data_IF_415111026434
#
_entry.id   IF_415111026434
#
_cell.length_a   1.000
_cell.length_b   1.000
_cell.length_c   1.000
_cell.angle_alpha   90.00
_cell.angle_beta   90.00
_cell.angle_gamma   90.00
#
_symmetry.space_group_name_H-M   'P 1'
#
loop_
_entity.id
_entity.type
_entity.pdbx_description
1 polymer ?
#
# COMPACT_ATOMS: atom_id res chain seq x y z
N UNK A 1 1.35 28.72 4.79
CA UNK A 1 2.26 28.56 5.50
C UNK A 1 3.35 28.12 4.81
N UNK A 2 4.53 28.96 4.48
CA UNK A 2 5.95 28.04 3.56
C UNK A 2 5.87 26.81 4.61
N UNK A 3 6.21 25.96 3.50
CA UNK A 3 6.93 24.58 3.72
C UNK A 3 8.45 24.98 4.62
N UNK A 4 9.02 25.18 5.61
CA UNK A 4 10.08 25.21 6.50
C UNK A 4 10.97 24.27 5.27
N UNK A 5 11.89 24.93 4.60
CA UNK A 5 12.97 23.93 4.19
C UNK A 5 13.65 23.04 4.70
N UNK A 6 12.85 21.56 4.82
CA UNK A 6 13.37 20.77 5.79
C UNK A 6 15.34 20.47 4.95
N UNK A 7 16.57 21.00 5.84
CA UNK A 7 17.76 20.47 5.45
C UNK A 7 17.60 18.61 5.50
N UNK A 8 18.51 18.38 3.95
CA UNK A 8 18.51 16.97 3.90
C UNK A 8 19.80 16.24 3.72
N UNK A 9 19.70 14.93 3.95
CA UNK A 9 21.19 14.62 4.04
C UNK A 9 21.50 13.60 2.64
N UNK A 10 22.28 12.92 1.76
CA UNK A 10 22.46 12.13 1.07
C UNK A 10 23.09 10.81 1.16
N UNK A 11 22.30 9.35 0.99
CA UNK A 11 22.48 8.18 1.61
C UNK A 11 22.33 7.10 0.46
N UNK A 12 23.33 6.36 0.64
CA UNK A 12 23.77 5.06 -0.38
C UNK A 12 22.83 4.25 0.29
N UNK A 13 21.91 3.88 -0.93
CA UNK A 13 20.76 2.81 -0.94
C UNK A 13 21.37 1.54 -1.96
N UNK A 14 22.51 0.57 -1.78
CA UNK A 14 22.73 0.04 -2.76
C UNK A 14 23.57 0.51 -3.99
N UNK A 15 24.54 1.37 -3.88
CA UNK A 15 25.00 2.05 -4.66
C UNK A 15 24.49 3.25 -5.47
N UNK A 16 23.02 3.57 -4.96
CA UNK A 16 22.27 5.20 -5.57
C UNK A 16 22.14 5.73 -4.10
N UNK A 17 22.49 6.82 -4.63
CA UNK A 17 22.26 8.42 -3.61
C UNK A 17 20.66 8.37 -3.89
N UNK A 18 20.25 8.43 -2.69
CA UNK A 18 19.21 8.97 -1.98
C UNK A 18 18.85 10.59 -1.18
N UNK A 19 18.03 11.33 -1.50
CA UNK A 19 17.72 12.52 -0.18
C UNK A 19 16.99 11.83 0.64
N UNK A 20 17.37 12.06 2.00
CA UNK A 20 16.03 12.40 2.97
C UNK A 20 16.70 13.13 3.52
N UNK A 21 15.54 13.18 4.88
CA UNK A 21 15.34 14.09 5.58
C UNK A 21 16.14 14.51 7.15
N UNK A 22 17.24 14.99 6.90
CA UNK A 22 18.25 15.39 8.14
C UNK A 22 17.53 15.05 9.23
N UNK A 23 18.59 14.57 10.26
CA UNK A 23 17.73 14.12 11.60
C UNK A 23 16.56 13.65 11.52
N UNK A 24 15.72 13.18 10.37
CA UNK A 24 14.81 12.39 10.19
C UNK A 24 15.02 10.44 10.44
N UNK A 25 13.92 9.63 11.18
CA UNK A 25 14.49 8.39 11.32
C UNK A 25 15.17 7.85 10.52
N UNK A 26 15.24 7.45 9.17
CA UNK A 26 16.07 6.76 8.42
C UNK A 26 17.49 7.65 8.28
N UNK A 27 17.69 8.96 8.53
CA UNK A 27 19.19 9.40 8.54
C UNK A 27 19.49 8.70 10.19
N UNK A 28 18.78 9.15 11.50
CA UNK A 28 19.31 8.42 12.54
C UNK A 28 19.61 7.15 13.04
N UNK A 29 18.55 6.19 12.29
CA UNK A 29 17.96 4.95 12.70
C UNK A 29 18.63 3.78 11.54
N UNK A 30 18.90 4.49 10.31
CA UNK A 30 18.74 3.73 9.40
C UNK A 30 17.71 2.01 9.45
N UNK A 31 16.40 2.51 9.81
CA UNK A 31 15.19 1.56 9.81
C UNK A 31 15.29 0.78 11.22
N UNK A 32 16.44 1.08 12.28
CA UNK A 32 16.69 0.39 13.21
C UNK A 32 16.55 0.80 14.73
N UNK A 33 15.46 1.58 14.69
CA UNK A 33 15.25 2.70 16.11
C UNK A 33 15.22 1.50 17.12
N UNK A 34 15.36 2.04 18.43
CA UNK A 34 14.72 1.64 19.65
C UNK A 34 13.51 1.69 19.70
N UNK A 35 12.76 1.09 20.02
CA UNK A 35 11.42 1.02 19.71
C UNK A 35 10.71 1.74 21.39
N UNK A 36 11.48 2.50 22.44
CA UNK A 36 11.45 2.80 23.03
C UNK A 36 11.26 4.47 23.01
N UNK A 37 12.38 4.75 21.73
CA UNK A 37 12.52 6.07 21.46
C UNK A 37 11.25 6.38 20.60
N UNK A 38 10.99 5.45 19.75
CA UNK A 38 9.85 5.43 18.89
C UNK A 38 8.26 5.94 19.69
N UNK A 39 7.94 5.35 20.72
CA UNK A 39 7.12 5.21 21.67
C UNK A 39 6.86 6.88 22.98
N UNK A 40 7.93 7.07 22.38
CA UNK A 40 8.08 8.81 23.49
C UNK A 40 7.56 9.74 22.02
N UNK A 41 7.11 9.00 20.56
CA UNK A 41 6.50 10.07 19.58
C UNK A 41 5.08 10.40 19.78
N UNK A 42 4.73 12.18 20.06
CA UNK A 42 3.22 12.00 19.91
C UNK A 42 2.21 11.18 19.51
N UNK A 43 3.19 11.42 18.07
CA UNK A 43 1.85 10.68 16.80
C UNK A 43 1.67 9.18 17.00
N UNK A 44 2.77 8.14 17.36
CA UNK A 44 2.92 7.12 18.18
C UNK A 44 1.61 6.73 19.27
N UNK A 45 0.46 6.06 19.02
CA UNK A 45 -0.05 5.22 19.75
C UNK A 45 0.10 4.27 20.62
N UNK A 46 1.23 3.39 20.40
CA UNK A 46 1.85 2.34 20.43
C UNK A 46 2.91 1.37 20.47
N UNK A 47 3.94 1.06 20.74
CA UNK A 47 4.70 -0.09 20.01
C UNK A 47 4.58 -1.49 20.19
N UNK A 48 3.69 -1.72 20.98
CA UNK A 48 3.52 -3.50 21.21
C UNK A 48 3.51 -4.07 19.94
N UNK A 49 2.55 -4.38 18.57
CA UNK A 49 2.46 -4.57 17.67
C UNK A 49 3.90 -5.27 17.22
N UNK A 50 4.93 -3.86 17.13
CA UNK A 50 6.22 -4.09 16.68
C UNK A 50 7.05 -4.51 17.24
N UNK A 51 7.40 -4.86 18.56
CA UNK A 51 8.01 -5.89 19.84
C UNK A 51 7.93 -7.17 19.79
N UNK A 52 6.76 -8.24 18.80
CA UNK A 52 6.57 -8.90 18.59
C UNK A 52 6.73 -9.87 17.19
N UNK A 53 7.51 -8.72 16.83
CA UNK A 53 8.30 -8.83 15.52
C UNK A 53 9.94 -8.06 15.34
N UNK A 54 10.68 -9.59 15.56
CA UNK A 54 11.92 -8.76 15.51
C UNK A 54 12.50 -8.42 14.01
N UNK A 55 13.28 -7.03 13.69
CA UNK A 55 13.80 -7.12 12.27
C UNK A 55 14.86 -7.75 12.44
N UNK A 56 14.99 -8.53 10.87
CA UNK A 56 16.05 -9.20 10.38
C UNK A 56 16.60 -8.41 9.43
N UNK A 57 18.15 -8.35 9.72
CA UNK A 57 18.99 -7.81 8.37
C UNK A 57 19.06 -8.93 7.26
N UNK A 58 18.52 -8.94 6.27
CA UNK A 58 18.87 -9.38 5.00
C UNK A 58 19.47 -8.71 3.88
N UNK A 59 20.46 -9.20 2.52
CA UNK A 59 20.61 -8.70 1.80
C UNK A 59 19.54 -8.64 0.90
N UNK A 60 19.61 -7.77 0.11
CA UNK A 60 18.67 -6.80 -0.78
C UNK A 60 18.85 -6.12 -1.84
N UNK A 61 18.73 -6.62 -3.23
CA UNK A 61 19.03 -5.65 -4.62
C UNK A 61 19.35 -4.04 -4.34
N UNK A 62 18.71 -3.45 -3.20
CA UNK A 62 19.44 -2.28 -2.38
C UNK A 62 20.17 -2.53 -1.56
N UNK A 63 21.36 -3.58 -1.58
CA UNK A 63 22.40 -3.85 -0.65
C UNK A 63 21.84 -4.37 1.30
N UNK A 64 22.49 -4.34 2.14
CA UNK A 64 21.89 -4.68 3.59
C UNK A 64 20.73 -4.10 4.09
N UNK A 65 19.75 -4.57 4.25
CA UNK A 65 19.10 -3.72 5.04
C UNK A 65 17.89 -4.66 6.18
N UNK A 66 16.95 -3.93 7.00
CA UNK A 66 16.49 -4.71 8.01
C UNK A 66 15.13 -4.59 6.97
N UNK A 67 14.64 -5.97 7.79
CA UNK A 67 13.11 -6.23 7.25
C UNK A 67 12.42 -6.90 9.00
N UNK A 68 11.19 -6.52 9.33
CA UNK A 68 9.92 -5.40 8.20
C UNK A 68 10.65 -4.37 8.60
N UNK A 69 10.03 -3.29 7.38
CA UNK A 69 9.62 -2.22 7.54
C UNK A 69 8.83 -1.79 8.09
N UNK A 70 8.99 -1.08 9.12
CA UNK A 70 7.48 -0.64 9.93
C UNK A 70 7.18 1.19 9.94
N UNK A 71 5.71 1.07 9.78
CA UNK A 71 4.76 2.32 9.78
C UNK A 71 4.42 2.67 11.35
N UNK A 72 4.53 3.08 12.07
CA UNK A 72 4.28 3.33 13.57
C UNK A 72 3.18 3.98 13.74
N UNK A 73 2.78 5.23 12.47
CA UNK A 73 1.65 5.84 12.45
C UNK A 73 1.47 5.92 10.77
N UNK A 74 0.56 5.21 10.87
CA UNK A 74 -0.51 5.56 9.39
C UNK A 74 -1.92 5.71 9.35
N UNK A 75 -2.27 6.34 8.43
CA UNK A 75 -3.58 6.52 7.88
C UNK A 75 -4.06 6.02 6.55
N UNK A 76 -4.79 5.77 6.34
CA UNK A 76 -5.64 5.34 4.58
C UNK A 76 -6.94 4.78 4.04
N UNK A 77 -7.05 5.16 2.66
CA UNK A 77 -8.43 5.31 2.51
C UNK A 77 -8.35 4.06 1.05
N UNK A 78 -9.38 3.44 1.37
CA UNK A 78 -9.14 2.43 0.11
C UNK A 78 -10.95 2.61 -0.29
N UNK A 79 -10.76 2.81 -1.66
CA UNK A 79 -11.93 2.62 -2.29
C UNK A 79 -12.36 1.48 -3.48
N UNK A 80 -12.47 0.61 -3.23
CA UNK A 80 -13.12 -0.67 -3.72
C UNK A 80 -14.35 -0.55 -4.77
N UNK A 81 -14.09 -1.42 -5.74
CA UNK A 81 -14.74 -1.32 -6.98
C UNK A 81 -14.90 -2.31 -7.88
N UNK A 82 -15.85 -2.86 -8.40
CA UNK A 82 -16.15 -4.23 -9.38
C UNK A 82 -15.73 -3.59 -10.50
N UNK A 83 -15.32 -4.68 -11.24
CA UNK A 83 -14.46 -4.43 -12.56
C UNK A 83 -14.41 -5.92 -13.61
N UNK A 84 -15.32 -6.02 -14.71
CA UNK A 84 -15.09 -7.00 -15.33
C UNK A 84 -14.21 -7.58 -15.62
N UNK A 85 -14.36 -8.94 -15.26
CA UNK A 85 -13.18 -9.80 -15.60
C UNK A 85 -12.15 -10.03 -16.29
N UNK A 86 -12.79 -9.97 -17.28
CA UNK A 86 -12.09 -9.50 -18.41
C UNK A 86 -10.91 -8.47 -18.88
N UNK A 87 -11.37 -7.45 -18.44
CA UNK A 87 -10.33 -6.34 -18.63
C UNK A 87 -9.27 -6.45 -17.50
N UNK A 88 -9.79 -7.00 -16.12
CA UNK A 88 -8.80 -7.14 -15.26
C UNK A 88 -7.69 -8.05 -15.70
N UNK A 89 -7.97 -9.02 -16.41
CA UNK A 89 -7.07 -10.24 -16.89
C UNK A 89 -6.32 -9.72 -17.76
N UNK A 90 -6.43 -8.82 -18.52
CA UNK A 90 -5.69 -8.22 -19.81
C UNK A 90 -4.78 -7.21 -19.40
N UNK A 91 -4.98 -7.02 -17.92
CA UNK A 91 -3.84 -5.99 -16.90
C UNK A 91 -2.84 -6.67 -16.32
N UNK A 92 -3.47 -8.15 -16.05
CA UNK A 92 -2.72 -8.93 -15.24
C UNK A 92 -1.38 -9.50 -15.94
N UNK A 93 -0.46 -10.73 -15.59
CA UNK A 93 0.54 -11.32 -15.53
C UNK A 93 -0.50 -12.46 -15.75
N UNK A 94 0.21 -13.82 -16.52
CA UNK A 94 -0.66 -14.56 -17.56
C UNK A 94 -1.20 -15.56 -15.75
N UNK A 95 -0.15 -15.60 -15.02
CA UNK A 95 -0.12 -16.73 -14.07
C UNK A 95 -1.02 -16.09 -12.95
N UNK A 96 -1.44 -14.77 -12.91
CA UNK A 96 -2.29 -14.63 -11.77
C UNK A 96 -3.43 -14.69 -12.71
N UNK A 97 -4.83 -14.74 -11.34
CA UNK A 97 -6.27 -15.15 -11.52
C UNK A 97 -6.72 -13.86 -11.15
N UNK A 98 -7.72 -13.24 -11.60
CA UNK A 98 -8.65 -12.13 -11.04
C UNK A 98 -9.39 -12.88 -9.44
N UNK A 99 -9.47 -12.43 -8.62
CA UNK A 99 -10.40 -12.93 -7.56
C UNK A 99 -12.12 -12.38 -8.14
N UNK A 100 -12.59 -13.06 -8.39
CA UNK A 100 -13.91 -13.21 -8.85
C UNK A 100 -15.12 -12.68 -7.64
N UNK A 101 -15.94 -12.13 -7.77
CA UNK A 101 -16.77 -12.14 -6.16
C UNK A 101 -18.29 -12.73 -6.71
N UNK A 102 -18.53 -12.60 -8.52
CA UNK A 102 -19.43 -12.79 -8.86
C UNK A 102 -18.70 -13.34 -10.45
N UNK A 103 -19.83 -14.24 -11.24
CA UNK A 103 -19.21 -14.59 -12.58
C UNK A 103 -18.93 -13.79 -13.69
N UNK A 104 -17.63 -13.02 -13.92
CA UNK A 104 -17.31 -12.20 -14.72
C UNK A 104 -16.96 -10.94 -14.18
N UNK A 105 -17.01 -11.23 -12.76
CA UNK A 105 -16.85 -9.93 -12.27
C UNK A 105 -16.18 -9.50 -10.82
N UNK A 106 -14.68 -8.92 -11.34
CA UNK A 106 -13.44 -9.20 -10.13
C UNK A 106 -13.70 -7.77 -9.47
N UNK A 107 -12.38 -7.77 -8.32
CA UNK A 107 -12.38 -6.33 -7.51
C UNK A 107 -11.20 -5.68 -8.09
N UNK A 108 -11.34 -4.65 -7.72
CA UNK A 108 -10.12 -3.33 -7.87
C UNK A 108 -10.30 -2.32 -7.26
N UNK A 109 -9.52 -1.60 -6.34
CA UNK A 109 -9.66 -1.23 -5.46
C UNK A 109 -8.77 0.34 -6.03
N UNK A 110 -8.94 2.08 -5.37
CA UNK A 110 -8.20 2.45 -5.35
C UNK A 110 -7.79 2.78 -3.92
N UNK A 111 -6.67 3.05 -3.58
CA UNK A 111 -5.96 3.34 -2.46
C UNK A 111 -5.57 4.17 -2.06
N UNK A 112 -5.10 5.29 -0.59
CA UNK A 112 -3.89 6.31 -0.18
C UNK A 112 -3.78 5.43 0.79
N UNK A 113 -2.44 6.03 0.85
CA UNK A 113 -1.41 5.67 2.48
C UNK A 113 -1.02 7.36 2.59
N UNK A 114 -0.95 7.59 3.81
CA UNK A 114 0.08 8.59 4.52
C UNK A 114 0.74 8.14 5.68
N UNK A 115 1.85 7.88 5.78
CA UNK A 115 2.72 7.52 6.49
C UNK A 115 3.22 8.82 7.61
N UNK A 116 3.01 9.29 8.36
CA UNK A 116 3.12 9.90 9.57
C UNK A 116 4.12 9.82 10.54
N UNK A 117 4.82 8.50 10.68
CA UNK A 117 5.89 8.06 11.37
C UNK A 117 6.06 6.83 10.34
N UNK A 118 7.37 6.48 10.17
CA UNK A 118 7.76 5.22 9.74
C UNK A 118 9.52 5.20 9.55
N UNK A 119 10.00 3.64 8.71
CA UNK A 119 11.39 3.68 9.01
C UNK A 119 11.74 4.57 8.19
N UNK A 120 11.54 5.15 7.22
CA UNK A 120 11.72 5.48 5.99
C UNK A 120 11.51 7.12 5.64
N UNK A 121 10.73 7.75 6.87
CA UNK A 121 10.41 9.58 7.29
C UNK A 121 8.70 9.05 6.73
N UNK A 122 8.95 10.04 6.64
CA UNK A 122 7.18 11.16 6.28
C UNK A 122 7.30 10.70 5.09
N UNK A 123 5.86 10.02 4.20
CA UNK A 123 5.68 9.98 2.81
C UNK A 123 4.31 9.78 2.54
N UNK A 124 3.51 9.69 1.52
CA UNK A 124 2.17 9.61 1.27
C UNK A 124 2.50 8.25 -0.63
N UNK A 125 1.45 7.84 -0.58
CA UNK A 125 1.42 6.91 -1.50
C UNK A 125 0.14 6.71 -2.02
N UNK A 126 -0.64 6.30 -3.02
CA UNK A 126 -1.41 5.91 -3.84
C UNK A 126 -1.89 5.05 -4.52
N UNK A 127 -2.39 3.96 -4.84
CA UNK A 127 -2.39 2.67 -5.16
C UNK A 127 -3.61 2.43 -6.22
N UNK A 128 -3.15 1.39 -7.62
CA UNK A 128 -4.06 0.92 -8.07
C UNK A 128 -4.02 -0.20 -7.78
N UNK A 129 -4.60 -1.19 -6.93
CA UNK A 129 -4.63 -2.36 -7.17
C UNK A 129 -5.69 -3.84 -7.44
N UNK A 130 -5.35 -4.79 -7.84
CA UNK A 130 -6.66 -5.60 -8.52
C UNK A 130 -6.17 -6.90 -7.77
N UNK A 131 -7.38 -7.23 -7.02
CA UNK A 131 -7.54 -8.45 -6.24
C UNK A 131 -7.25 -9.60 -7.17
N UNK A 132 -6.50 -10.91 -6.52
CA UNK A 132 -6.17 -11.94 -7.13
C UNK A 132 -6.58 -13.11 -6.55
N UNK A 133 -6.41 -13.84 -6.83
CA UNK A 133 -6.08 -15.60 -6.32
C UNK A 133 -5.22 -15.82 -5.95
N UNK A 134 -4.86 -16.20 -4.98
CA UNK A 134 -3.15 -16.81 -4.23
C UNK A 134 -2.74 -17.44 -5.11
N UNK A 135 -1.52 -17.00 -5.56
CA UNK A 135 -0.80 -17.93 -6.68
C UNK A 135 -0.54 -19.15 -6.49
N UNK A 136 -0.79 -19.93 -4.84
CA UNK A 136 -1.08 -21.15 -4.77
C UNK A 136 -2.07 -21.64 -4.38
N UNK A 137 -3.35 -21.55 -5.11
CA UNK A 137 -4.30 -21.97 -5.06
C UNK A 137 -4.61 -23.41 -5.63
N UNK A 138 -4.88 -24.78 -5.19
CA UNK A 138 -5.37 -25.95 -5.24
C UNK A 138 -6.51 -25.46 -5.91
N UNK A 139 -7.55 -26.66 -6.11
CA UNK A 139 -8.80 -26.66 -6.67
C UNK A 139 -9.83 -26.33 -5.44
N UNK A 140 -9.05 -25.19 -4.55
CA UNK A 140 -9.55 -24.43 -3.57
C UNK A 140 -10.60 -23.92 -4.24
N UNK A 141 -12.58 -24.04 -4.63
CA UNK A 141 -13.52 -23.43 -4.39
C UNK A 141 -13.91 -21.98 -4.49
N UNK A 142 -14.72 -21.21 -5.42
CA UNK A 142 -15.17 -20.00 -5.01
C UNK A 142 -15.03 -19.63 -3.36
N UNK A 143 -16.18 -20.55 -2.32
CA UNK A 143 -16.10 -20.49 -0.88
C UNK A 143 -15.11 -20.34 -0.14
N UNK A 144 -13.86 -20.93 -0.94
CA UNK A 144 -12.86 -20.66 0.39
C UNK A 144 -11.74 -19.50 0.06
N UNK A 145 -12.28 -19.12 -1.23
CA UNK A 145 -11.45 -17.95 -1.42
C UNK A 145 -12.23 -16.37 -0.70
N UNK A 146 -13.86 -16.86 -0.76
CA UNK A 146 -14.59 -15.93 0.45
C UNK A 146 -14.27 -15.55 1.60
N UNK A 147 -13.76 -17.04 2.29
CA UNK A 147 -13.34 -17.49 3.87
C UNK A 147 -12.27 -16.55 4.13
N UNK A 148 -10.90 -16.69 3.10
CA UNK A 148 -9.47 -15.90 3.03
C UNK A 148 -9.93 -14.26 3.10
N UNK A 149 -11.17 -13.51 2.71
CA UNK A 149 -11.68 -12.17 2.63
C UNK A 149 -12.00 -11.93 3.74
N UNK A 150 -12.65 -13.03 4.82
CA UNK A 150 -12.90 -12.71 5.98
C UNK A 150 -12.03 -13.12 7.18
N UNK A 151 -10.84 -13.91 6.85
CA UNK A 151 -9.94 -14.19 7.57
C UNK A 151 -9.30 -12.90 7.30
N UNK A 152 -9.60 -11.75 6.88
CA UNK A 152 -8.11 -10.01 6.76
C UNK A 152 -7.14 -10.91 6.04
N UNK A 153 -7.30 -11.70 5.34
CA UNK A 153 -5.81 -12.29 4.41
C UNK A 153 -6.23 -11.66 2.80
N UNK A 154 -5.73 -10.69 2.24
CA UNK A 154 -6.13 -10.55 0.85
C UNK A 154 -4.81 -11.05 -0.38
N UNK A 155 -4.99 -11.15 -1.36
CA UNK A 155 -4.18 -11.42 -2.41
C UNK A 155 -4.58 -10.33 -3.40
N UNK A 156 -3.07 -9.67 -3.62
CA UNK A 156 -3.34 -8.42 -4.93
C UNK A 156 -1.75 -8.40 -5.32
N UNK A 157 -2.52 -8.07 -6.49
CA UNK A 157 -1.56 -7.21 -7.67
C UNK A 157 -1.48 -6.01 -7.94
N UNK A 158 -0.21 -4.91 -7.72
CA UNK A 158 -0.45 -3.76 -7.27
C UNK A 158 -0.20 -3.53 -9.43
N UNK A 159 -1.15 -2.94 -9.98
CA UNK A 159 -0.64 -2.21 -11.26
C UNK A 159 -0.20 -0.63 -11.11
N UNK A 160 -0.41 -0.21 -10.50
CA UNK A 160 0.05 1.63 -9.99
C UNK A 160 0.64 2.16 -8.63
N UNK A 161 1.94 2.64 -8.36
CA UNK A 161 2.20 2.93 -6.85
C UNK A 161 2.61 4.29 -7.04
N UNK A 162 1.69 5.36 -6.99
CA UNK A 162 2.83 6.48 -7.19
C UNK A 162 3.30 7.18 -5.51
N UNK A 163 4.31 7.71 -5.46
CA UNK A 163 4.67 8.03 -4.27
C UNK A 163 5.51 9.34 -4.49
N UNK A 164 5.43 10.38 -3.14
CA UNK A 164 6.10 11.57 -3.21
C UNK A 164 7.38 11.85 -3.00
N UNK A 165 8.06 10.81 -2.18
CA UNK A 165 9.44 10.60 -2.25
C UNK A 165 10.26 9.70 -2.69
N UNK A 166 11.69 10.12 -3.04
CA UNK A 166 12.65 9.25 -3.67
C UNK A 166 13.11 8.16 -3.25
N UNK A 167 13.12 7.82 -1.52
CA UNK A 167 13.66 6.65 -0.71
C UNK A 167 12.45 6.05 -1.00
N UNK A 168 11.05 6.19 -1.00
CA UNK A 168 10.13 5.53 -1.31
C UNK A 168 9.97 4.52 -2.45
N UNK A 169 9.97 5.77 -3.76
CA UNK A 169 10.43 5.26 -4.79
C UNK A 169 11.77 4.01 -5.52
N UNK A 170 12.91 3.91 -4.58
CA UNK A 170 14.09 3.25 -5.14
C UNK A 170 13.76 2.22 -4.50
N UNK A 171 13.61 2.18 -2.74
CA UNK A 171 13.01 0.51 -2.57
C UNK A 171 12.24 0.21 -2.88
N UNK A 172 10.86 0.97 -3.35
CA UNK A 172 10.30 -0.01 -3.90
C UNK A 172 10.04 -0.81 -5.40
N UNK A 173 10.62 -0.13 -5.89
CA UNK A 173 11.14 -0.32 -7.63
C UNK A 173 12.01 -1.34 -7.54
N UNK A 174 13.29 -0.91 -7.25
CA UNK A 174 14.22 -1.82 -6.87
C UNK A 174 14.26 -3.25 -6.06
N UNK A 175 14.05 -3.01 -4.24
CA UNK A 175 13.95 -3.57 -3.44
C UNK A 175 12.67 -4.79 -3.19
N UNK A 176 11.66 -4.25 -4.01
CA UNK A 176 10.34 -4.73 -4.02
C UNK A 176 9.62 -5.23 -5.19
N UNK A 177 9.98 -4.65 -6.33
CA UNK A 177 9.64 -5.03 -7.71
C UNK A 177 8.14 -4.35 -7.94
N UNK A 178 7.65 -3.34 -7.34
CA UNK A 178 6.18 -2.21 -7.38
C UNK A 178 6.86 -1.76 -8.37
N UNK A 179 6.03 -0.70 -9.12
CA UNK A 179 5.98 -0.11 -10.24
C UNK A 179 5.65 1.49 -9.91
N UNK A 180 6.54 1.57 -9.20
CA UNK A 180 6.66 2.74 -8.41
C UNK A 180 7.13 4.08 -9.09
N UNK A 181 6.86 5.11 -8.82
CA UNK A 181 7.22 6.46 -9.26
C UNK A 181 6.76 7.55 -8.54
N UNK A 182 8.15 8.71 -8.74
CA UNK A 182 7.36 9.89 -8.59
C UNK A 182 6.67 10.70 -8.94
N UNK A 183 5.67 11.41 -7.90
CA UNK A 183 4.60 12.68 -8.32
C UNK A 183 4.43 13.28 -7.18
N UNK A 184 3.57 14.74 -7.70
CA UNK A 184 3.01 15.17 -6.36
C UNK A 184 1.87 14.55 -6.06
N UNK A 185 1.83 14.42 -5.14
CA UNK A 185 1.26 13.32 -3.95
C UNK A 185 0.82 14.42 -2.59
N UNK A 186 -0.48 14.41 -2.61
CA UNK A 186 -1.01 15.13 -1.12
C UNK A 186 -2.24 13.87 -0.89
N UNK A 187 -2.26 13.53 0.65
CA UNK A 187 -3.25 12.74 1.12
C UNK A 187 -3.33 13.20 2.71
N UNK A 188 -4.54 13.61 2.98
CA UNK A 188 -4.71 13.92 3.79
C UNK A 188 -6.20 13.23 4.41
N UNK A 189 -6.18 12.61 5.72
CA UNK A 189 -7.14 11.83 6.17
C UNK A 189 -7.86 11.96 7.80
N UNK A 190 -8.98 12.49 8.51
CA UNK A 190 -8.99 13.33 9.39
C UNK A 190 -10.47 12.27 9.42
N UNK A 191 -10.76 12.23 11.26
CA UNK A 191 -12.06 12.04 11.43
C UNK A 191 -13.28 12.34 10.64
N UNK A 192 -13.44 13.37 9.49
CA UNK A 192 -14.30 14.08 9.14
C UNK A 192 -14.24 14.21 7.33
N UNK A 193 -13.14 13.98 6.97
CA UNK A 193 -12.78 13.88 5.83
C UNK A 193 -11.70 13.45 4.82
N UNK A 194 -11.58 12.67 4.08
CA UNK A 194 -10.71 12.04 3.22
C UNK A 194 -10.62 12.80 2.03
N UNK A 195 -9.25 13.39 1.66
CA UNK A 195 -8.76 14.04 0.45
C UNK A 195 -7.35 13.55 0.03
N UNK A 196 -7.42 13.05 -1.82
CA UNK A 196 -6.18 12.72 -1.98
C UNK A 196 -5.97 13.19 -3.05
N UNK A 197 -4.75 13.92 -3.73
CA UNK A 197 -4.71 13.86 -5.10
C UNK A 197 -3.29 13.83 -5.48
N UNK A 198 -3.17 13.55 -6.64
CA UNK A 198 -2.15 12.81 -7.28
C UNK A 198 -2.11 13.61 -8.83
N UNK A 199 -0.81 14.72 -8.54
CA UNK A 199 -0.51 15.15 -9.79
C UNK A 199 -0.20 14.15 -11.59
N UNK A 200 -0.62 14.44 -12.63
CA UNK A 200 -0.33 14.39 -13.60
C UNK A 200 0.96 15.14 -14.20
N UNK A 201 1.76 14.61 -14.95
CA UNK A 201 3.42 14.59 -15.55
C UNK A 201 3.02 16.06 -15.91
N UNK A 202 1.67 16.72 -16.44
CA UNK A 202 1.11 17.68 -17.31
C UNK A 202 1.31 18.90 -16.26
N UNK A 203 1.37 18.56 -15.57
CA UNK A 203 0.91 19.92 -13.86
C UNK A 203 -0.54 19.59 -13.58
N UNK A 204 -1.55 18.61 -14.44
CA UNK A 204 -2.90 18.67 -14.18
C UNK A 204 -2.98 17.43 -13.32
N UNK A 205 -4.11 17.48 -12.84
CA UNK A 205 -4.90 16.01 -12.16
C UNK A 205 -4.54 15.00 -13.00
N UNK A 206 -4.20 13.92 -12.06
CA UNK A 206 -3.74 12.44 -12.66
C UNK A 206 -5.07 11.88 -12.09
N UNK A 207 -5.29 11.68 -10.68
CA UNK A 207 -6.41 11.07 -9.82
C UNK A 207 -6.89 12.15 -8.11
N UNK A 208 -7.53 12.25 -8.06
CA UNK A 208 -8.18 12.92 -7.21
C UNK A 208 -9.73 12.28 -6.59
N UNK A 209 -9.72 12.38 -4.96
CA UNK A 209 -10.57 11.37 -3.95
C UNK A 209 -11.20 12.96 -3.14
N UNK A 210 -12.04 12.58 -3.30
CA UNK A 210 -13.21 13.46 -2.37
C UNK A 210 -14.19 13.06 -1.35
N UNK A 211 -14.22 12.67 0.37
CA UNK A 211 -15.31 11.73 0.57
C UNK A 211 -15.08 12.40 1.78
N UNK A 212 -16.53 12.06 2.51
CA UNK A 212 -16.50 11.99 3.99
C UNK A 212 -15.91 11.06 4.95
N UNK A 213 -15.31 11.07 5.84
CA UNK A 213 -14.53 10.18 6.02
C UNK A 213 -16.07 9.29 7.33
N UNK A 214 -15.92 7.78 7.00
CA UNK A 214 -17.32 7.32 7.47
C UNK A 214 -16.97 6.86 8.64
N UNK A 215 -17.65 7.42 10.03
CA UNK A 215 -17.64 6.88 11.07
C UNK A 215 -16.64 5.68 11.70
N UNK A 216 -15.58 5.81 12.34
CA UNK A 216 -14.80 5.64 12.91
C UNK A 216 -14.76 4.53 14.31
N UNK A 217 -13.79 3.28 14.56
CA UNK A 217 -14.29 2.75 15.36
C UNK A 217 -12.92 2.39 16.06
N UNK A 218 -12.42 2.35 16.93
CA UNK A 218 -11.70 2.16 18.19
C UNK A 218 -11.36 0.29 18.05
N UNK A 219 -10.20 0.12 18.03
CA UNK A 219 -10.07 -0.78 18.57
C UNK A 219 -8.40 -1.17 18.84
N UNK A 220 -8.23 -2.25 20.38
CA UNK A 220 -7.35 -2.05 20.72
C UNK A 220 -6.24 -2.74 20.01
N UNK A 221 -4.91 -2.83 20.38
CA UNK A 221 -3.76 -2.85 19.43
C UNK A 221 -3.54 -4.66 19.59
N UNK A 222 -3.92 -5.24 18.87
CA UNK A 222 -3.60 -6.44 18.20
C UNK A 222 -4.81 -7.51 17.89
N UNK A 223 -5.79 -6.73 18.58
CA UNK A 223 -7.62 -6.97 18.36
C UNK A 223 -7.70 -7.62 16.69
N UNK A 224 -7.38 -6.63 15.84
CA UNK A 224 -7.52 -6.42 14.58
C UNK A 224 -6.26 -6.44 13.62
N UNK A 225 -5.69 -7.29 12.94
CA UNK A 225 -4.71 -7.46 12.28
C UNK A 225 -4.76 -8.09 10.97
N UNK A 226 -4.64 -7.09 9.65
CA UNK A 226 -5.14 -8.00 8.30
C UNK A 226 -4.00 -8.56 8.29
N UNK A 227 -3.84 -8.98 7.05
CA UNK A 227 -3.04 -8.95 6.13
C UNK A 227 -2.74 -8.81 4.85
N UNK A 228 -2.12 -8.67 3.69
CA UNK A 228 -2.49 -8.38 2.60
C UNK A 228 -0.80 -8.38 1.93
N UNK A 229 -1.07 -10.31 1.03
CA UNK A 229 0.31 -10.20 0.06
C UNK A 229 0.21 -9.83 -1.82
N UNK A 230 1.03 -9.34 -1.99
CA UNK A 230 1.08 -8.23 -3.20
C UNK A 230 2.18 -9.39 -3.95
N UNK A 231 1.81 -9.60 -5.24
CA UNK A 231 2.82 -10.58 -6.31
C UNK A 231 3.67 -9.28 -7.52
N UNK A 232 4.64 -9.72 -7.23
CA UNK A 232 5.80 -8.57 -8.14
C UNK A 232 6.45 -9.80 -8.74
N UNK A 233 7.52 -8.90 -9.65
CA UNK A 233 8.54 -10.21 -9.99
C UNK A 233 9.78 -8.90 -10.59
N UNK A 234 10.82 -9.77 -9.44
CA UNK A 234 12.22 -9.07 -9.50
C UNK A 234 13.42 -9.67 -10.36
N UNK A 235 13.86 -9.06 -11.30
CA UNK A 235 14.99 -9.71 -11.92
C UNK A 235 14.24 -10.91 -13.09
N UNK A 236 12.80 -11.18 -13.28
CA UNK A 236 12.25 -12.01 -13.81
C UNK A 236 11.35 -13.39 -12.45
N UNK A 237 12.28 -13.22 -11.51
CA UNK A 237 11.67 -14.24 -10.80
C UNK A 237 10.53 -13.48 -10.03
N UNK A 238 9.38 -14.54 -9.76
CA UNK A 238 8.26 -14.54 -8.88
C UNK A 238 8.39 -14.12 -7.68
N UNK A 239 8.18 -13.10 -6.92
CA UNK A 239 8.05 -12.88 -5.19
C UNK A 239 6.82 -12.78 -4.90
N UNK A 240 6.85 -12.92 -3.87
CA UNK A 240 5.20 -12.31 -2.82
C UNK A 240 5.86 -11.12 -1.32
N UNK A 241 5.26 -10.34 -1.36
CA UNK A 241 5.82 -9.76 -0.18
C UNK A 241 4.20 -9.09 0.57
N UNK A 242 4.68 -9.67 1.83
CA UNK A 242 3.43 -9.34 3.23
C UNK A 242 3.46 -8.08 3.46
N UNK A 243 2.31 -7.71 3.80
CA UNK A 243 1.69 -6.60 5.11
C UNK A 243 1.45 -7.26 5.97
N UNK A 244 1.40 -6.98 7.05
CA UNK A 244 0.65 -6.86 7.94
C UNK A 244 -0.06 -5.88 8.44
N UNK A 245 -1.33 -5.16 8.59
CA UNK A 245 -1.69 -4.28 8.87
C UNK A 245 -2.27 -4.08 10.74
N UNK A 246 -2.12 -3.40 11.64
CA UNK A 246 -2.54 -3.58 12.73
C UNK A 246 -3.72 -2.16 12.57
N UNK A 247 -4.90 -2.47 12.76
CA UNK A 247 -6.11 -1.75 12.57
C UNK A 247 -6.17 -1.03 13.91
N UNK A 248 -6.26 0.09 13.98
CA UNK A 248 -6.08 1.36 15.84
C UNK A 248 -7.46 2.12 15.26
N UNK A 249 -8.10 2.53 14.44
CA UNK A 249 -9.22 3.33 14.31
C UNK A 249 -9.68 3.33 12.39
N UNK A 250 -10.43 2.21 12.66
CA UNK A 250 -11.48 1.90 11.38
C UNK A 250 -12.53 2.55 11.40
N UNK A 251 -13.18 2.76 9.92
CA UNK A 251 -14.54 3.37 9.10
C UNK A 251 -14.44 2.22 8.28
N UNK A 252 -16.31 1.87 7.87
CA UNK A 252 -16.34 1.38 6.64
C UNK A 252 -17.90 2.03 6.15
N UNK A 253 -18.37 2.46 5.31
CA UNK A 253 -19.10 2.33 4.84
C UNK A 253 -19.54 1.60 3.16
N UNK A 254 -20.31 1.39 2.88
CA UNK A 254 -21.41 0.67 1.62
C UNK A 254 -21.49 1.19 0.97
N UNK A 255 -22.46 2.70 1.18
CA UNK A 255 -22.87 3.68 0.80
C UNK A 255 -21.52 4.81 0.11
N UNK A 256 -21.60 5.02 -1.43
CA UNK A 256 -20.73 5.64 -2.07
C UNK A 256 -21.02 6.87 -2.34
N UNK A 257 -22.11 7.19 -2.29
CA UNK A 257 -22.91 8.55 -2.08
C UNK A 257 -21.99 9.59 -1.31
N UNK A 258 -21.44 10.53 -1.77
CA UNK A 258 -20.61 11.46 -0.85
C UNK A 258 -19.39 11.17 -1.93
N UNK A 259 -18.80 10.26 -1.83
CA UNK A 259 -17.23 9.88 -2.72
C UNK A 259 -17.21 10.04 -3.83
N UNK A 260 -16.33 11.23 -4.22
CA UNK A 260 -15.80 11.49 -5.72
C UNK A 260 -14.46 11.58 -5.93
N UNK A 261 -14.49 10.33 -7.01
CA UNK A 261 -13.64 10.16 -7.23
C UNK A 261 -13.18 11.11 -9.02
N UNK A 262 -12.18 11.50 -9.26
CA UNK A 262 -11.96 12.31 -10.39
C UNK A 262 -10.74 11.43 -10.95
N UNK A 263 -11.39 11.65 -12.16
CA UNK A 263 -10.12 10.80 -13.24
C UNK A 263 -9.23 11.80 -14.25
N UNK A 264 -8.00 12.32 -14.21
CA UNK A 264 -7.74 13.46 -14.59
C UNK A 264 -6.70 12.68 -15.80
N UNK A 265 -5.33 13.36 -16.46
CA UNK A 265 -5.09 12.89 -17.06
C UNK A 265 -3.61 12.08 -16.69
N UNK A 266 -3.31 11.32 -16.64
CA UNK A 266 -2.16 10.77 -16.28
C UNK A 266 -2.09 9.09 -15.84
N UNK A 267 -0.98 8.45 -15.71
CA UNK A 267 -0.33 6.90 -15.78
C UNK A 267 -1.43 6.23 -14.76
N UNK A 268 -2.01 6.70 -13.46
CA UNK A 268 -2.91 5.96 -12.26
C UNK A 268 -4.04 5.66 -13.12
N UNK A 269 -4.62 7.14 -13.53
CA UNK A 269 -6.16 7.24 -13.75
C UNK A 269 -6.22 6.71 -15.02
N UNK A 270 -4.92 6.57 -16.30
CA UNK A 270 -5.22 5.49 -17.75
C UNK A 270 -5.24 3.96 -16.75
N UNK A 271 -4.73 3.91 -16.26
CA UNK A 271 -4.36 1.74 -15.43
C UNK A 271 -5.72 1.78 -14.94
N UNK A 272 -5.81 2.51 -14.56
CA UNK A 272 -7.34 2.65 -13.83
C UNK A 272 -8.56 2.54 -14.52
N UNK A 273 -9.01 3.18 -15.60
CA UNK A 273 -9.95 3.34 -17.05
C UNK A 273 -9.62 1.82 -17.54
N UNK A 274 -8.70 1.75 -17.62
CA UNK A 274 -8.20 0.26 -18.34
C UNK A 274 -8.87 -0.93 -17.47
N UNK A 275 -9.11 -1.07 -16.15
CA UNK A 275 -9.67 -2.04 -15.29
C UNK A 275 -11.11 -1.68 -15.72
N UNK A 276 -11.68 -0.87 -16.76
CA UNK A 276 -13.44 -0.75 -16.73
C UNK A 276 -14.00 -0.50 -15.30
N UNK A 277 -13.75 0.19 -14.36
CA UNK A 277 -14.37 0.18 -12.95
C UNK A 277 -15.46 0.60 -13.22
N UNK A 278 -16.88 -0.36 -12.54
CA UNK A 278 -18.13 0.50 -12.47
C UNK A 278 -18.06 0.25 -11.46
N UNK A 279 -19.33 0.04 -10.49
CA UNK A 279 -19.76 0.60 -9.11
C UNK A 279 -18.69 0.43 -8.22
N UNK A 280 -18.20 1.42 -7.52
CA UNK A 280 -17.76 1.17 -6.18
C UNK A 280 -18.83 0.69 -4.79
N UNK A 281 -18.15 -0.02 -4.32
CA UNK A 281 -18.95 -0.86 -3.97
C UNK A 281 -18.92 -0.78 -2.02
N UNK A 282 -17.73 -0.08 -1.69
CA UNK A 282 -17.39 -0.33 -0.14
C UNK A 282 -15.88 1.18 -0.41
N UNK A 283 -15.89 1.42 0.54
CA UNK A 283 -15.41 2.74 1.03
C UNK A 283 -14.55 2.54 2.66
N UNK A 284 -13.71 2.13 3.08
CA UNK A 284 -12.64 2.11 3.88
C UNK A 284 -11.88 3.14 4.36
N UNK A 285 -11.73 3.64 5.28
CA UNK A 285 -10.84 4.36 5.85
C UNK A 285 -10.63 3.72 7.42
N UNK A 286 -8.91 4.12 7.14
CA UNK A 286 -8.25 3.77 8.54
C UNK A 286 -7.85 5.48 9.11
N UNK A 287 -8.56 5.74 9.83
CA UNK A 287 -7.77 6.98 10.58
C UNK A 287 -6.32 6.72 11.08
N UNK A 288 -6.51 6.07 12.01
CA UNK A 288 -5.21 5.56 12.64
C UNK A 288 -4.59 3.95 12.39
N UNK A 289 -3.72 3.82 12.16
CA UNK A 289 -3.39 2.23 12.39
C UNK A 289 -1.74 1.81 11.88
N UNK A 290 -1.29 0.64 12.35
CA UNK A 290 0.33 0.18 12.17
C UNK A 290 0.55 -0.62 11.17
N UNK A 291 1.85 -0.62 10.89
CA UNK A 291 1.92 -1.78 9.78
C UNK A 291 3.32 -1.92 9.47
N UNK A 292 3.49 -3.77 9.48
CA UNK A 292 4.44 -4.42 9.13
C UNK A 292 5.15 -4.92 7.59
N UNK A 293 6.06 -4.23 6.41
CA UNK A 293 6.04 -4.59 5.04
C UNK A 293 7.39 -5.54 5.53
N UNK A 294 7.15 -6.83 5.25
CA UNK A 294 8.53 -7.81 4.88
C UNK A 294 8.92 -7.55 3.93
N UNK A 295 10.04 -7.65 3.30
CA UNK A 295 10.55 -8.07 2.26
C UNK A 295 10.59 -9.00 1.40
N UNK A 296 10.19 -8.60 -0.22
CA UNK A 296 9.53 -10.12 -1.14
C UNK A 296 10.16 -10.94 -0.75
N UNK A 297 9.59 -12.53 -0.71
CA UNK A 297 10.48 -13.78 -0.67
C UNK A 297 10.31 -14.48 -2.04
N UNK A 298 11.14 -15.03 -2.34
CA UNK A 298 10.78 -15.84 -3.82
C UNK A 298 9.38 -16.41 -3.50
N UNK A 299 8.78 -16.18 -4.70
CA UNK A 299 7.37 -17.50 -4.70
C UNK A 299 7.18 -17.66 -6.47
N UNK A 300 6.41 -19.83 -6.03
CA UNK A 300 5.95 -20.29 -7.33
C UNK A 300 5.10 -19.67 -7.51
N UNK A 301 4.34 -19.49 -8.98
CA UNK A 301 3.24 -19.30 -9.31
C UNK A 301 3.21 -20.87 -10.42
N UNK A 302 1.40 -20.67 -10.04
CA UNK A 302 1.14 -21.94 -11.33
C UNK A 302 1.51 -21.37 -12.78
N UNK A 303 2.29 -21.91 -13.90
CA UNK A 303 2.13 -21.79 -14.98
C UNK A 303 0.81 -22.67 -15.84
N UNK A 304 0.08 -21.70 -16.43
CA UNK A 304 -1.13 -22.09 -16.91
C UNK A 304 -0.28 -22.84 -18.46
N UNK A 305 0.28 -23.93 -18.59
CA UNK A 305 1.12 -24.37 -20.22
C UNK A 305 0.89 -25.84 -19.59
N UNK A 306 0.73 -26.91 -18.44
CA UNK A 306 0.52 -28.10 -18.67
C UNK A 306 -0.51 -28.48 -18.62
#
# INVERSE_FOLDING_TARGET
MSATQQDTVKVDLGGREVTVPQGGLYDRYRMNPDLDTIARDPRVSGVDFFRKTPKTEVDSPIGPTLTPNFYYAMSSARLTMLAPSRAIRARLPEELSPLEVAPGLGLVSVMFFRYDVCDIDFYTEAAVGIAVKPARHGKLGFFDLVSGLKNEHLHSYVLSLPVNSEIAQVRGHDGYGFPKWVTGLDVSIDHHRTTARVAGDSGGVDLALLADTPAQKAHPSGERVGSLTSYTTINGAWHSTLNQTNVLNAGTTRGTKGVTLQLGQGRMSDDLRSLRPKRAIRFDVMTEGQAALHMPVPTSVHSRGE
#
